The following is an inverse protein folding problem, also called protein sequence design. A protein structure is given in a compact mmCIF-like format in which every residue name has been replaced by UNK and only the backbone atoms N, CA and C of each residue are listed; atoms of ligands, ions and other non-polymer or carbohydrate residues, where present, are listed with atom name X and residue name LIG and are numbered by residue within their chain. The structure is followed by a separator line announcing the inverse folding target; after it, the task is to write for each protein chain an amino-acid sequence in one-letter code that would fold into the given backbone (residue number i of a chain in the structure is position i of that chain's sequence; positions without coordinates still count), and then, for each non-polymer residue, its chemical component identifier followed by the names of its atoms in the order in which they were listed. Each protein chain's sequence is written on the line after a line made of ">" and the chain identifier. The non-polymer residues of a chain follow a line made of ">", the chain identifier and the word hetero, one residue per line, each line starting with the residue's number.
data_IF_777185376390
#
_entry.id   IF_777185376390
#
_cell.length_a   1.000
_cell.length_b   1.000
_cell.length_c   1.000
_cell.angle_alpha   90.00
_cell.angle_beta   90.00
_cell.angle_gamma   90.00
#
_symmetry.space_group_name_H-M   'P 1'
#
loop_
_entity.id
_entity.type
_entity.pdbx_description
1 polymer ?
2 non-polymer ?
3 non-polymer ?
4 water ?
#
# COMPACT_ATOMS: atom_id res chain seq x y z
N UNK A 1 13.78 12.15 -10.01
CA UNK A 1 13.67 12.44 -8.56
C UNK A 1 12.22 12.39 -8.11
N UNK A 2 11.35 13.08 -8.85
CA UNK A 2 9.93 13.07 -8.52
C UNK A 2 9.36 11.66 -8.72
N UNK A 3 10.22 10.75 -9.17
CA UNK A 3 9.85 9.36 -9.36
C UNK A 3 9.73 8.71 -7.98
N UNK A 4 10.52 9.21 -7.04
CA UNK A 4 10.54 8.72 -5.68
C UNK A 4 9.72 9.65 -4.78
N UNK A 5 8.82 10.41 -5.39
CA UNK A 5 7.97 11.34 -4.64
C UNK A 5 6.83 10.59 -3.96
N UNK A 6 6.32 11.15 -2.88
CA UNK A 6 5.21 10.57 -2.13
C UNK A 6 3.92 10.94 -2.85
N UNK A 7 3.15 9.93 -3.24
CA UNK A 7 1.89 10.14 -3.94
C UNK A 7 0.72 10.17 -2.96
N UNK A 8 0.82 9.38 -1.91
CA UNK A 8 -0.22 9.28 -0.88
C UNK A 8 0.30 8.62 0.39
N UNK A 9 -0.17 9.12 1.53
CA UNK A 9 0.24 8.59 2.82
C UNK A 9 -0.86 8.73 3.85
N UNK A 10 -0.86 7.85 4.84
CA UNK A 10 -1.89 7.92 5.85
C UNK A 10 -1.94 6.60 6.59
N UNK A 11 -2.86 6.51 7.56
CA UNK A 11 -3.00 5.33 8.40
C UNK A 11 -3.98 4.32 7.85
N UNK A 12 -3.72 3.05 8.14
CA UNK A 12 -4.59 1.99 7.70
C UNK A 12 -4.28 0.77 8.57
N UNK A 13 -5.10 -0.27 8.48
CA UNK A 13 -4.84 -1.50 9.23
C UNK A 13 -4.43 -2.57 8.27
N UNK A 14 -3.38 -3.29 8.63
CA UNK A 14 -2.88 -4.37 7.79
C UNK A 14 -3.35 -5.66 8.44
N UNK A 15 -3.95 -6.53 7.64
CA UNK A 15 -4.46 -7.80 8.15
C UNK A 15 -3.43 -8.90 8.39
N UNK A 16 -3.64 -9.67 9.46
CA UNK A 16 -2.76 -10.78 9.75
C UNK A 16 -2.95 -11.81 8.64
N UNK A 17 -1.92 -12.59 8.36
CA UNK A 17 -2.00 -13.60 7.33
C UNK A 17 -2.46 -14.93 7.93
N UNK A 18 -1.70 -15.43 8.89
CA UNK A 18 -2.03 -16.70 9.54
C UNK A 18 -2.60 -16.54 10.93
N UNK A 19 -2.60 -15.31 11.43
CA UNK A 19 -3.11 -15.00 12.75
C UNK A 19 -4.24 -14.00 12.49
N UNK A 20 -5.34 -14.10 13.23
CA UNK A 20 -6.42 -13.16 13.01
C UNK A 20 -6.16 -11.93 13.85
N UNK A 21 -5.79 -10.85 13.16
CA UNK A 21 -5.48 -9.60 13.83
C UNK A 21 -5.31 -8.51 12.77
N UNK A 22 -5.39 -7.26 13.22
CA UNK A 22 -5.21 -6.09 12.36
C UNK A 22 -4.11 -5.28 12.99
N UNK A 23 -3.04 -5.03 12.25
CA UNK A 23 -1.92 -4.25 12.79
C UNK A 23 -2.00 -2.81 12.30
N UNK A 24 -1.91 -1.83 13.22
CA UNK A 24 -1.96 -0.44 12.76
C UNK A 24 -0.66 -0.12 12.02
N UNK A 25 -0.76 0.64 10.93
CA UNK A 25 0.41 0.98 10.15
C UNK A 25 0.22 2.32 9.45
N UNK A 26 1.32 3.04 9.24
CA UNK A 26 1.28 4.30 8.51
C UNK A 26 2.00 3.96 7.20
N UNK A 27 1.30 4.13 6.07
CA UNK A 27 1.87 3.77 4.79
C UNK A 27 2.13 4.96 3.88
N UNK A 28 3.18 4.85 3.07
CA UNK A 28 3.52 5.89 2.11
C UNK A 28 3.58 5.17 0.77
N UNK A 29 2.98 5.77 -0.25
CA UNK A 29 3.03 5.22 -1.59
C UNK A 29 3.90 6.17 -2.40
N UNK A 30 4.95 5.65 -3.02
CA UNK A 30 5.86 6.48 -3.82
C UNK A 30 5.61 6.29 -5.31
N UNK A 31 5.99 7.29 -6.10
CA UNK A 31 5.76 7.24 -7.54
C UNK A 31 6.45 6.12 -8.30
N UNK A 32 7.42 5.44 -7.69
CA UNK A 32 8.10 4.35 -8.38
C UNK A 32 7.46 3.01 -8.00
N UNK A 33 6.25 3.08 -7.45
CA UNK A 33 5.52 1.87 -7.07
C UNK A 33 5.80 1.30 -5.69
N UNK A 34 6.67 1.95 -4.92
CA UNK A 34 7.00 1.45 -3.59
C UNK A 34 5.89 1.80 -2.62
N UNK A 35 5.47 0.82 -1.84
CA UNK A 35 4.39 0.97 -0.86
C UNK A 35 5.00 0.49 0.46
N UNK A 36 5.35 1.43 1.34
CA UNK A 36 6.00 1.09 2.61
C UNK A 36 5.22 1.48 3.86
N UNK A 37 5.28 0.59 4.86
CA UNK A 37 4.57 0.77 6.11
C UNK A 37 5.47 0.81 7.34
N UNK A 38 5.00 1.55 8.35
CA UNK A 38 5.69 1.77 9.62
C UNK A 38 4.71 1.64 10.77
N UNK A 39 5.22 1.45 11.98
CA UNK A 39 4.34 1.35 13.13
C UNK A 39 3.78 2.71 13.48
N UNK A 40 4.52 3.75 13.09
CA UNK A 40 4.14 5.14 13.34
C UNK A 40 4.64 5.96 12.17
N UNK A 41 4.15 7.19 12.05
CA UNK A 41 4.59 8.04 10.94
C UNK A 41 6.05 8.41 11.16
N UNK A 42 6.90 8.11 10.16
CA UNK A 42 8.34 8.41 10.23
C UNK A 42 8.57 9.91 10.43
N UNK A 43 9.32 10.26 11.47
CA UNK A 43 9.59 11.65 11.79
C UNK A 43 10.78 12.23 11.03
N UNK A 44 11.73 11.38 10.67
CA UNK A 44 12.90 11.86 9.94
C UNK A 44 13.41 10.89 8.87
N UNK A 45 14.62 11.15 8.40
CA UNK A 45 15.26 10.33 7.39
C UNK A 45 15.55 8.93 7.93
N UNK A 46 16.08 8.86 9.15
CA UNK A 46 16.39 7.58 9.78
C UNK A 46 15.15 6.71 9.96
N UNK A 47 14.08 7.32 10.46
CA UNK A 47 12.85 6.59 10.65
C UNK A 47 12.26 6.16 9.32
N UNK A 48 12.63 6.84 8.23
CA UNK A 48 12.13 6.50 6.91
C UNK A 48 12.88 5.32 6.30
N UNK A 49 14.16 5.19 6.66
CA UNK A 49 14.98 4.12 6.11
C UNK A 49 14.74 2.77 6.76
N UNK A 50 13.88 2.73 7.76
CA UNK A 50 13.60 1.49 8.46
C UNK A 50 12.14 1.04 8.44
N UNK A 51 11.55 0.83 7.24
CA UNK A 51 10.15 0.39 7.21
C UNK A 51 9.95 -1.05 7.66
N UNK A 52 8.77 -1.34 8.19
CA UNK A 52 8.43 -2.69 8.62
C UNK A 52 7.95 -3.50 7.40
N UNK A 53 7.24 -2.83 6.49
CA UNK A 53 6.71 -3.48 5.29
C UNK A 53 7.15 -2.72 4.05
N UNK A 54 7.34 -3.44 2.95
CA UNK A 54 7.79 -2.83 1.71
C UNK A 54 7.35 -3.71 0.54
N UNK A 55 6.40 -3.19 -0.24
CA UNK A 55 5.87 -3.91 -1.41
C UNK A 55 6.05 -3.06 -2.63
N UNK A 56 5.90 -3.70 -3.79
CA UNK A 56 5.96 -3.00 -5.06
C UNK A 56 4.56 -3.18 -5.65
N UNK A 57 3.93 -2.09 -6.08
CA UNK A 57 2.59 -2.22 -6.63
C UNK A 57 2.57 -2.23 -8.15
N UNK A 58 3.72 -2.46 -8.77
CA UNK A 58 3.75 -2.51 -10.23
C UNK A 58 2.96 -3.75 -10.66
N UNK A 59 2.09 -3.59 -11.66
CA UNK A 59 1.27 -4.70 -12.16
C UNK A 59 0.46 -5.40 -11.06
N UNK A 60 -0.15 -4.67 -10.14
CA UNK A 60 -0.89 -5.35 -9.09
C UNK A 60 -2.37 -5.48 -9.41
N UNK A 61 -3.05 -6.27 -8.59
CA UNK A 61 -4.50 -6.47 -8.70
C UNK A 61 -5.07 -5.70 -7.50
N UNK A 62 -6.21 -5.06 -7.68
CA UNK A 62 -6.78 -4.32 -6.57
C UNK A 62 -8.22 -4.75 -6.37
N UNK A 63 -8.49 -5.33 -5.21
CA UNK A 63 -9.83 -5.79 -4.89
C UNK A 63 -10.38 -5.04 -3.69
N UNK A 64 -11.70 -4.88 -3.68
CA UNK A 64 -12.37 -4.20 -2.60
C UNK A 64 -13.36 -5.17 -1.97
N UNK A 65 -13.35 -5.27 -0.63
CA UNK A 65 -14.28 -6.13 0.09
C UNK A 65 -14.85 -5.44 1.33
N UNK A 66 -15.87 -6.07 1.93
CA UNK A 66 -16.50 -5.54 3.14
C UNK A 66 -16.46 -6.59 4.25
N UNK A 67 -15.88 -7.75 3.96
CA UNK A 67 -15.77 -8.82 4.95
C UNK A 67 -14.31 -9.19 5.17
N UNK A 68 -13.92 -9.39 6.45
CA UNK A 68 -14.79 -9.28 7.62
C UNK A 68 -14.99 -7.83 8.05
N UNK A 69 -14.15 -6.94 7.54
CA UNK A 69 -14.23 -5.52 7.87
C UNK A 69 -14.66 -4.67 6.69
N UNK A 70 -15.55 -3.69 6.92
CA UNK A 70 -15.99 -2.82 5.82
C UNK A 70 -14.79 -1.96 5.42
N UNK A 71 -14.82 -1.43 4.21
CA UNK A 71 -13.75 -0.57 3.71
C UNK A 71 -12.39 -1.25 3.65
N UNK A 72 -12.40 -2.51 3.26
CA UNK A 72 -11.17 -3.27 3.14
C UNK A 72 -10.76 -3.36 1.67
N UNK A 73 -9.46 -3.37 1.40
CA UNK A 73 -9.03 -3.56 0.03
C UNK A 73 -7.87 -4.53 0.07
N UNK A 74 -7.75 -5.31 -1.00
CA UNK A 74 -6.71 -6.31 -1.12
C UNK A 74 -5.84 -5.99 -2.31
N UNK A 75 -4.54 -6.23 -2.15
CA UNK A 75 -3.59 -6.00 -3.22
C UNK A 75 -2.90 -7.32 -3.53
N UNK A 76 -2.92 -7.74 -4.79
CA UNK A 76 -2.23 -8.95 -5.17
C UNK A 76 -1.04 -8.40 -5.93
N UNK A 77 0.17 -8.70 -5.46
CA UNK A 77 1.35 -8.17 -6.13
C UNK A 77 2.55 -9.09 -6.10
N UNK A 78 3.60 -8.67 -6.81
CA UNK A 78 4.82 -9.46 -6.91
C UNK A 78 5.92 -9.01 -5.96
N UNK A 79 6.27 -9.87 -5.00
CA UNK A 79 7.35 -9.54 -4.09
C UNK A 79 8.53 -10.34 -4.59
N UNK A 80 9.30 -9.72 -5.48
CA UNK A 80 10.47 -10.35 -6.08
C UNK A 80 9.98 -11.33 -7.15
N UNK A 81 9.85 -12.61 -6.80
CA UNK A 81 9.39 -13.60 -7.77
C UNK A 81 8.16 -14.36 -7.26
N UNK A 82 7.62 -13.92 -6.13
CA UNK A 82 6.45 -14.55 -5.52
C UNK A 82 5.22 -13.62 -5.54
N UNK A 83 4.09 -14.16 -5.98
CA UNK A 83 2.86 -13.38 -6.00
C UNK A 83 2.29 -13.47 -4.58
N UNK A 84 1.91 -12.34 -4.01
CA UNK A 84 1.37 -12.36 -2.66
C UNK A 84 0.12 -11.51 -2.60
N UNK A 85 -0.70 -11.75 -1.58
CA UNK A 85 -1.89 -10.95 -1.37
C UNK A 85 -1.75 -10.31 0.01
N UNK A 86 -2.03 -9.02 0.11
CA UNK A 86 -1.98 -8.32 1.40
C UNK A 86 -3.31 -7.62 1.54
N UNK A 87 -3.85 -7.59 2.75
CA UNK A 87 -5.17 -7.00 3.00
C UNK A 87 -5.14 -5.80 3.94
N UNK A 88 -5.79 -4.70 3.55
CA UNK A 88 -5.78 -3.49 4.37
C UNK A 88 -7.18 -2.94 4.55
N UNK A 89 -7.42 -2.21 5.63
CA UNK A 89 -8.73 -1.59 5.76
C UNK A 89 -8.53 -0.20 6.32
N UNK A 90 -9.40 0.71 5.90
CA UNK A 90 -9.34 2.09 6.33
C UNK A 90 -10.66 2.43 6.97
N UNK A 91 -10.82 3.67 7.40
CA UNK A 91 -12.04 4.05 8.11
C UNK A 91 -13.29 4.30 7.29
N UNK A 92 -13.13 4.83 6.09
CA UNK A 92 -14.29 5.13 5.27
C UNK A 92 -14.14 4.69 3.82
N UNK A 93 -15.27 4.48 3.12
CA UNK A 93 -15.12 4.07 1.73
C UNK A 93 -14.51 5.19 0.89
N UNK A 94 -14.62 6.43 1.35
CA UNK A 94 -14.03 7.55 0.63
C UNK A 94 -12.51 7.43 0.67
N UNK A 95 -11.96 7.07 1.82
CA UNK A 95 -10.51 6.95 1.88
C UNK A 95 -10.02 5.70 1.20
N UNK A 96 -10.84 4.66 1.18
CA UNK A 96 -10.43 3.44 0.51
C UNK A 96 -10.25 3.74 -0.98
N UNK A 97 -11.19 4.52 -1.52
CA UNK A 97 -11.16 4.91 -2.92
C UNK A 97 -9.93 5.76 -3.25
N UNK A 98 -9.51 6.61 -2.30
CA UNK A 98 -8.34 7.45 -2.50
C UNK A 98 -7.11 6.58 -2.59
N UNK A 99 -7.07 5.53 -1.78
CA UNK A 99 -5.95 4.59 -1.80
C UNK A 99 -5.94 3.69 -3.02
N UNK A 100 -7.08 3.14 -3.41
CA UNK A 100 -7.06 2.26 -4.57
C UNK A 100 -6.87 3.05 -5.87
N UNK A 101 -7.34 4.29 -5.88
CA UNK A 101 -7.18 5.12 -7.06
C UNK A 101 -5.73 5.57 -7.18
N UNK A 102 -5.12 5.92 -6.04
CA UNK A 102 -3.72 6.33 -6.04
C UNK A 102 -2.82 5.17 -6.45
N UNK A 103 -3.08 3.98 -5.91
CA UNK A 103 -2.26 2.81 -6.25
C UNK A 103 -2.34 2.47 -7.74
N UNK A 104 -3.55 2.38 -8.27
CA UNK A 104 -3.72 2.06 -9.68
C UNK A 104 -3.02 3.07 -10.59
N UNK A 105 -3.20 4.35 -10.29
CA UNK A 105 -2.58 5.44 -11.05
C UNK A 105 -1.05 5.27 -11.10
N UNK A 106 -0.47 4.86 -9.98
CA UNK A 106 0.97 4.67 -9.94
C UNK A 106 1.34 3.50 -10.81
N UNK A 107 0.57 2.41 -10.70
CA UNK A 107 0.84 1.22 -11.52
C UNK A 107 0.73 1.58 -13.00
N UNK A 108 -0.31 2.33 -13.36
CA UNK A 108 -0.48 2.74 -14.77
C UNK A 108 0.70 3.62 -15.22
N UNK A 109 1.19 4.47 -14.33
CA UNK A 109 2.32 5.33 -14.65
C UNK A 109 3.62 4.57 -14.88
N UNK A 110 3.85 3.50 -14.11
CA UNK A 110 5.05 2.70 -14.30
C UNK A 110 4.96 2.00 -15.66
N UNK A 111 3.80 1.44 -15.97
CA UNK A 111 3.61 0.75 -17.25
C UNK A 111 3.90 1.71 -18.40
N UNK A 112 3.22 2.85 -18.43
CA UNK A 112 3.42 3.83 -19.49
C UNK A 112 4.85 4.33 -19.51
N UNK A 113 5.54 4.17 -18.39
CA UNK A 113 6.92 4.62 -18.29
C UNK A 113 7.82 3.68 -19.06
N UNK A 114 7.36 2.45 -19.31
CA UNK A 114 8.16 1.52 -20.09
C UNK A 114 8.32 2.21 -21.45
N UNK A 115 7.72 3.40 -21.54
CA UNK A 115 7.69 4.30 -22.72
C UNK A 115 8.40 3.85 -23.98
N UNK A 116 9.50 4.41 -24.28
X LIG B 1 4.94 -6.20 9.52
X LIG B 1 4.18 -7.54 10.00
X LIG B 1 2.75 -7.50 9.27
X LIG B 1 4.05 -7.57 11.47
X LIG B 1 5.04 -8.77 9.43
X LIG B 1 4.34 -9.75 8.79
X LIG B 1 3.71 -10.78 9.49
X LIG B 1 3.45 -10.66 10.83
X LIG B 1 4.73 -10.89 11.78
X LIG B 1 6.00 -11.26 10.87
X LIG B 1 5.00 -9.44 12.42
X LIG B 1 4.48 -11.88 12.85
X LIG B 1 3.22 -11.89 8.81
X LIG B 1 2.83 -13.00 9.49
X LIG B 1 1.37 -12.96 10.17
X LIG B 1 1.57 -12.65 11.73
X LIG B 1 0.60 -11.68 9.57
X LIG B 1 0.65 -14.23 9.97
X LIG B 1 3.34 -11.95 7.42
X LIG B 1 3.96 -10.92 6.71
X LIG B 1 4.46 -9.82 7.41
X LIG B 1 5.16 -8.81 6.82
X LIG B 1 4.91 -8.52 5.25
X LIG B 1 5.43 -9.79 4.43
X LIG B 1 5.90 -7.29 4.95
X LIG B 1 3.50 -8.17 4.94
X LIG C 1 3.48 -13.74 12.41
#
# INVERSE_FOLDING_TARGET
>A
MSDVAIVKEGWLHKRGEYIKTWRPRYFLLKNDGTFIGYKERPQDVDQREAPLNNFSVAQCQLMKTERPRPNTFIIRCLQWTTVIERTFHVETPEEREEWTTAIQTVADGLKKQEEEEMDFRSG
>B hetero
1 GVF OAE PAH OAG OAI OAM CAL CAP OAQ PAT OAS OAY OAU CAO OAR PAW OAV OAZ OAX CAN CAJ CAK OAF PAC OAB OAA OAD
>C hetero
1 NA NA
#
